data_IF_816317710312
#
_entry.id   IF_816317710312
#
_cell.length_a   1.000
_cell.length_b   1.000
_cell.length_c   1.000
_cell.angle_alpha   90.00
_cell.angle_beta   90.00
_cell.angle_gamma   90.00
#
_symmetry.space_group_name_H-M   'P 1'
#
loop_
_entity.id
_entity.type
_entity.pdbx_description
1 polymer ?
#
# COMPACT_ATOMS: atom_id res chain seq x y z
N UNK A 1 -5.09 36.77 -2.18
CA UNK A 1 -4.70 35.64 -1.98
C UNK A 1 -3.36 35.26 -2.12
N UNK A 2 -2.90 35.88 -3.09
CA UNK A 2 -1.29 34.54 -3.29
C UNK A 2 -0.21 35.17 -2.90
N UNK A 3 -0.65 36.66 -2.27
CA UNK A 3 0.49 37.20 -1.27
C UNK A 3 0.29 36.09 0.19
N UNK A 4 -0.84 35.86 0.51
CA UNK A 4 -1.22 35.29 2.12
C UNK A 4 -0.68 33.84 1.64
N UNK A 5 -1.01 33.16 0.56
CA UNK A 5 -0.46 31.96 -0.06
C UNK A 5 1.46 31.67 0.33
N UNK A 6 1.60 32.60 -0.15
CA UNK A 6 3.32 33.13 0.06
C UNK A 6 3.66 32.71 1.18
N UNK A 7 3.09 34.23 1.95
CA UNK A 7 3.53 33.98 3.46
C UNK A 7 3.27 32.82 4.39
N UNK A 8 1.74 32.17 4.29
CA UNK A 8 1.83 30.72 5.14
C UNK A 8 2.54 29.85 4.26
N UNK A 9 3.33 29.38 3.08
CA UNK A 9 3.91 28.06 2.71
C UNK A 9 5.26 28.75 3.43
N UNK A 10 5.98 29.87 3.45
CA UNK A 10 6.56 30.58 4.19
C UNK A 10 6.93 30.14 5.25
N UNK A 11 5.62 30.30 6.23
CA UNK A 11 5.38 30.22 7.72
C UNK A 11 5.22 28.70 8.11
N UNK A 12 4.94 27.84 7.24
CA UNK A 12 4.77 26.52 7.29
C UNK A 12 6.49 26.04 7.04
N UNK A 13 7.14 25.93 5.85
CA UNK A 13 8.73 25.35 5.61
C UNK A 13 9.11 25.97 6.65
N UNK A 14 9.69 27.49 7.09
CA UNK A 14 10.24 27.61 8.27
C UNK A 14 10.35 27.45 9.62
N UNK A 15 8.83 26.75 9.67
CA UNK A 15 8.94 26.10 11.16
C UNK A 15 9.61 25.14 11.59
N UNK A 16 10.45 25.23 12.93
CA UNK A 16 11.09 24.60 13.39
C UNK A 16 10.42 23.01 13.45
N UNK A 17 9.14 22.96 14.13
CA UNK A 17 8.41 21.74 14.05
C UNK A 17 8.17 21.03 12.65
N UNK A 18 7.77 21.62 11.66
CA UNK A 18 7.68 21.45 10.42
C UNK A 18 8.71 20.99 9.72
N UNK A 19 10.27 21.50 9.86
CA UNK A 19 11.17 21.09 9.69
C UNK A 19 11.61 19.77 9.89
N UNK A 20 11.51 19.41 11.67
CA UNK A 20 11.78 18.32 12.04
C UNK A 20 11.11 17.27 11.40
N UNK A 21 9.70 17.18 11.30
CA UNK A 21 8.43 16.10 10.82
C UNK A 21 9.24 16.24 9.06
N UNK A 22 9.55 16.96 8.20
CA UNK A 22 10.12 17.00 7.22
C UNK A 22 11.44 16.29 7.11
N UNK A 23 12.11 16.32 8.19
CA UNK A 23 13.74 15.41 8.57
C UNK A 23 13.49 14.12 8.73
N UNK A 24 12.72 13.95 9.16
CA UNK A 24 12.40 12.39 10.14
C UNK A 24 11.51 11.54 8.74
N UNK A 25 10.38 12.19 8.18
CA UNK A 25 10.12 11.78 7.02
C UNK A 25 11.58 11.94 6.35
N UNK A 26 12.15 12.30 5.36
CA UNK A 26 13.36 12.21 4.56
C UNK A 26 14.26 11.20 5.39
N UNK A 27 14.32 10.84 6.65
CA UNK A 27 14.96 9.76 7.14
C UNK A 27 14.65 8.34 6.97
N UNK A 28 13.37 8.84 7.29
CA UNK A 28 12.42 7.57 7.07
C UNK A 28 11.86 6.63 5.89
N UNK A 29 11.92 7.60 4.78
CA UNK A 29 11.62 7.41 3.19
C UNK A 29 13.09 6.70 3.32
N UNK A 30 14.42 7.08 2.96
CA UNK A 30 16.02 6.94 3.11
C UNK A 30 16.11 5.43 3.63
N UNK A 31 15.22 5.14 4.79
CA UNK A 31 15.67 4.29 5.49
C UNK A 31 14.21 3.10 4.92
N UNK A 32 13.21 3.62 4.63
CA UNK A 32 12.09 2.39 3.91
C UNK A 32 12.38 2.03 2.47
N UNK A 33 13.63 3.00 1.18
CA UNK A 33 13.67 2.81 0.15
C UNK A 33 15.19 2.42 -0.21
N UNK A 34 15.98 2.44 0.72
CA UNK A 34 17.60 2.24 0.60
C UNK A 34 17.86 0.77 0.89
N UNK A 35 17.00 0.33 2.16
CA UNK A 35 17.14 -0.92 2.65
C UNK A 35 16.09 -1.80 2.76
N UNK A 36 14.61 -1.43 2.49
CA UNK A 36 13.55 -2.42 2.68
C UNK A 36 13.37 -2.77 0.99
N UNK A 37 12.66 -1.81 0.11
CA UNK A 37 12.04 -2.51 -1.37
C UNK A 37 13.19 -3.10 -2.47
N UNK A 38 14.28 -2.07 -2.57
CA UNK A 38 15.03 -2.73 -4.11
C UNK A 38 15.44 -3.72 -3.75
N UNK A 39 15.82 -4.83 -2.85
CA UNK A 39 16.53 -6.18 -2.77
C UNK A 39 15.53 -6.82 -2.02
N UNK A 40 14.58 -6.55 -1.91
CA UNK A 40 13.84 -7.94 -1.53
C UNK A 40 12.75 -8.12 -3.08
N UNK A 41 13.49 -9.32 -3.06
CA UNK A 41 12.21 -10.31 -3.85
C UNK A 41 11.25 -10.67 -3.30
N UNK A 42 10.15 -10.63 -3.85
CA UNK A 42 9.16 -11.87 -3.57
C UNK A 42 8.99 -13.16 -2.62
N UNK A 43 8.83 -13.34 -2.01
CA UNK A 43 9.37 -14.60 -1.00
C UNK A 43 9.08 -15.60 -1.76
N UNK A 44 8.12 -16.35 -2.63
CA UNK A 44 7.54 -17.14 -3.82
C UNK A 44 8.41 -17.07 -4.54
N UNK A 45 9.21 -16.55 -4.59
CA UNK A 45 10.60 -16.23 -6.10
C UNK A 45 11.94 -17.09 -5.13
N UNK A 46 12.26 -18.46 -5.01
CA UNK A 46 13.13 -19.07 -4.46
C UNK A 46 14.68 -18.43 -5.26
N UNK A 47 15.62 -18.18 -4.47
CA UNK A 47 17.03 -17.65 -5.06
C UNK A 47 17.23 -18.77 -5.23
N UNK A 48 18.59 -18.49 -6.23
CA UNK A 48 19.45 -19.94 -6.97
C UNK A 48 19.57 -20.72 -5.45
N UNK A 49 20.45 -19.75 -4.82
CA UNK A 49 20.92 -21.38 -3.15
C UNK A 49 20.11 -22.17 -2.35
N UNK A 50 18.54 -20.86 -2.08
CA UNK A 50 17.50 -21.70 -1.82
C UNK A 50 16.86 -22.74 -2.45
N UNK A 51 16.72 -22.42 -3.93
CA UNK A 51 16.06 -23.82 -5.30
C UNK A 51 17.19 -24.72 -5.10
N UNK A 52 18.22 -24.76 -4.98
CA UNK A 52 19.47 -25.38 -5.10
C UNK A 52 19.30 -26.89 -4.09
N UNK A 53 19.51 -26.02 -2.90
CA UNK A 53 18.93 -26.43 -1.46
C UNK A 53 18.04 -27.54 -1.24
N UNK A 54 17.00 -26.95 -1.71
CA UNK A 54 15.69 -27.43 -1.58
C UNK A 54 15.33 -28.49 -3.04
N UNK A 55 15.83 -28.20 -3.86
CA UNK A 55 16.04 -29.64 -5.18
C UNK A 55 16.76 -30.68 -4.57
N UNK A 56 18.01 -30.59 -4.23
CA UNK A 56 19.21 -31.41 -3.49
C UNK A 56 18.79 -32.35 -2.34
N UNK A 57 17.81 -31.91 -1.76
CA UNK A 57 16.79 -32.22 -0.65
C UNK A 57 15.87 -33.48 -1.21
N UNK A 58 15.25 -32.63 -1.97
CA UNK A 58 13.74 -33.58 -2.59
C UNK A 58 14.41 -34.70 -3.84
N UNK A 59 15.63 -34.71 -3.97
CA UNK A 59 16.32 -35.90 -4.94
C UNK A 59 16.85 -36.66 -3.69
N UNK A 60 17.50 -36.28 -2.67
CA UNK A 60 17.65 -37.17 -1.75
C UNK A 60 16.94 -38.08 -1.24
N UNK A 61 15.26 -37.34 -1.09
CA UNK A 61 14.34 -37.96 -0.83
C UNK A 61 13.77 -38.72 -2.08
N UNK A 62 13.87 -38.62 -3.19
CA UNK A 62 13.58 -39.38 -4.01
C UNK A 62 13.96 -40.92 -4.09
N UNK A 63 15.47 -40.80 -3.72
CA UNK A 63 16.63 -41.59 -3.71
C UNK A 63 16.13 -42.88 -2.36
N UNK A 64 15.68 -41.95 -1.25
CA UNK A 64 15.65 -42.74 0.00
C UNK A 64 14.39 -44.10 -0.05
N UNK A 65 15.03 -45.14 0.86
CA UNK A 65 13.83 -46.06 0.88
C UNK A 65 12.55 -45.28 1.89
N UNK A 66 11.08 -45.75 1.59
CA UNK A 66 10.35 -44.92 2.44
C UNK A 66 9.20 -45.91 2.80
N UNK A 67 8.29 -45.62 3.88
CA UNK A 67 7.62 -46.38 4.08
C UNK A 67 6.25 -45.86 3.38
N UNK A 68 5.32 -47.10 3.56
CA UNK A 68 4.29 -46.99 2.41
C UNK A 68 3.21 -45.37 2.44
N UNK A 69 3.35 -44.85 3.44
CA UNK A 69 2.70 -43.51 3.51
C UNK A 69 3.41 -42.35 3.46
N UNK A 70 4.20 -42.38 2.95
CA UNK A 70 5.68 -41.46 3.00
C UNK A 70 6.33 -41.75 1.01
N UNK A 71 6.15 -42.68 0.70
CA UNK A 71 6.37 -43.17 -0.47
C UNK A 71 5.62 -42.99 -2.11
N UNK A 72 3.91 -42.68 -1.50
CA UNK A 72 2.62 -42.00 -1.80
C UNK A 72 3.31 -40.15 -2.50
N UNK A 73 4.35 -39.85 -2.27
CA UNK A 73 4.78 -38.32 -2.48
C UNK A 73 6.29 -38.61 -3.41
N UNK A 74 6.37 -39.39 -3.53
CA UNK A 74 7.73 -39.80 -4.18
C UNK A 74 7.18 -39.20 -5.80
N UNK A 75 6.09 -39.44 -6.55
CA UNK A 75 6.04 -39.55 -7.86
C UNK A 75 5.80 -37.83 -7.63
N UNK A 76 5.12 -37.33 -7.15
CA UNK A 76 5.21 -35.74 -6.90
C UNK A 76 5.99 -34.85 -6.50
N UNK A 77 6.94 -35.32 -5.84
CA UNK A 77 8.35 -34.84 -6.02
C UNK A 77 9.12 -34.61 -6.81
N UNK A 78 9.03 -35.75 -7.79
CA UNK A 78 10.06 -36.04 -8.60
C UNK A 78 9.41 -35.36 -9.48
N UNK A 79 8.05 -34.72 -9.59
CA UNK A 79 8.02 -33.58 -10.58
C UNK A 79 8.28 -32.07 -10.32
N UNK A 80 8.20 -32.29 -9.25
CA UNK A 80 8.47 -30.81 -8.40
C UNK A 80 10.70 -30.67 -8.97
N UNK A 81 10.94 -31.84 -8.96
CA UNK A 81 12.85 -31.81 -8.78
C UNK A 81 12.82 -31.50 -10.78
N UNK A 82 12.06 -31.96 -11.38
CA UNK A 82 11.77 -31.33 -12.89
C UNK A 82 11.32 -30.08 -13.19
N UNK A 83 10.50 -29.56 -12.35
CA UNK A 83 10.29 -27.86 -12.24
C UNK A 83 11.54 -27.29 -12.01
N UNK A 84 12.13 -27.56 -10.72
CA UNK A 84 13.41 -27.14 -10.29
C UNK A 84 14.80 -26.95 -11.15
N UNK A 85 14.93 -27.96 -11.64
CA UNK A 85 16.49 -28.52 -12.47
C UNK A 85 15.51 -27.42 -13.63
N UNK A 86 14.52 -26.78 -14.33
CA UNK A 86 14.51 -26.06 -15.73
C UNK A 86 14.50 -24.64 -14.96
N UNK A 87 14.14 -24.38 -13.95
CA UNK A 87 14.40 -22.75 -13.15
C UNK A 87 16.05 -22.72 -13.16
N UNK A 88 16.89 -23.37 -12.61
CA UNK A 88 18.33 -23.48 -12.43
C UNK A 88 18.73 -23.62 -13.69
N UNK A 89 18.31 -24.67 -14.58
CA UNK A 89 18.99 -23.83 -15.73
C UNK A 89 18.71 -23.37 -16.49
N UNK A 90 17.64 -22.52 -16.80
CA UNK A 90 17.34 -21.21 -17.47
C UNK A 90 17.90 -19.83 -16.32
N UNK A 91 18.22 -20.08 -15.21
CA UNK A 91 18.65 -18.99 -14.89
C UNK A 91 20.15 -18.78 -15.25
N UNK A 92 20.66 -20.26 -15.09
CA UNK A 92 22.30 -20.35 -15.45
C UNK A 92 22.64 -20.02 -17.05
N UNK A 93 21.47 -20.11 -17.86
CA UNK A 93 21.79 -20.19 -19.51
C UNK A 93 21.69 -18.96 -19.89
N UNK A 94 20.80 -17.97 -18.60
CA UNK A 94 19.82 -16.40 -18.89
C UNK A 94 18.94 -16.73 -19.70
N UNK A 95 18.05 -17.50 -19.69
CA UNK A 95 17.36 -17.43 -21.01
C UNK A 95 16.09 -16.80 -20.10
N UNK A 96 15.69 -15.76 -19.83
CA UNK A 96 14.62 -15.39 -19.21
C UNK A 96 12.90 -15.96 -19.32
N UNK A 97 12.31 -15.83 -21.11
CA UNK A 97 11.28 -16.62 -20.87
C UNK A 97 11.16 -18.10 -20.40
N UNK A 98 12.36 -18.95 -20.37
CA UNK A 98 12.24 -20.44 -20.13
C UNK A 98 12.02 -20.20 -18.34
N UNK A 99 12.35 -19.15 -17.44
CA UNK A 99 12.85 -19.19 -16.30
C UNK A 99 11.82 -18.58 -16.02
N UNK A 100 10.72 -17.66 -16.51
CA UNK A 100 9.54 -17.30 -16.26
C UNK A 100 8.16 -18.47 -16.36
N UNK A 101 8.75 -19.31 -17.59
CA UNK A 101 7.51 -20.34 -17.46
C UNK A 101 8.22 -21.45 -16.89
N UNK A 102 9.07 -21.99 -15.99
CA UNK A 102 9.34 -22.52 -15.31
C UNK A 102 8.86 -22.34 -13.84
N UNK A 103 9.47 -20.88 -13.84
CA UNK A 103 8.68 -20.41 -12.11
C UNK A 103 6.85 -20.27 -12.23
N UNK A 104 6.18 -19.95 -13.26
CA UNK A 104 4.88 -20.19 -13.71
C UNK A 104 4.53 -21.42 -13.25
N UNK A 105 5.42 -22.50 -13.77
CA UNK A 105 4.81 -23.92 -13.40
C UNK A 105 5.17 -24.32 -11.76
N UNK A 106 6.51 -23.81 -11.10
CA UNK A 106 6.85 -23.95 -9.94
C UNK A 106 5.73 -23.48 -8.92
N UNK A 107 5.16 -21.98 -9.44
CA UNK A 107 4.08 -21.18 -8.21
C UNK A 107 2.97 -22.57 -8.38
N UNK A 108 2.05 -23.00 -9.84
CA UNK A 108 1.29 -23.63 -9.86
C UNK A 108 1.29 -24.91 -8.80
N UNK A 109 2.73 -25.39 -9.14
CA UNK A 109 2.84 -26.66 -7.99
C UNK A 109 2.54 -26.13 -6.35
N UNK A 110 3.41 -25.21 -6.30
CA UNK A 110 3.25 -25.08 -4.71
C UNK A 110 1.32 -24.97 -4.23
N UNK A 111 1.35 -24.10 -5.26
CA UNK A 111 -0.35 -23.85 -4.77
C UNK A 111 -1.08 -25.00 -4.89
N UNK A 112 -1.24 -25.92 -5.92
CA UNK A 112 -2.04 -27.49 -6.08
C UNK A 112 -1.72 -28.31 -4.80
N UNK A 113 -0.15 -28.20 -4.29
CA UNK A 113 0.27 -29.24 -3.21
C UNK A 113 0.27 -28.46 -1.82
N UNK A 114 0.50 -27.42 -1.72
CA UNK A 114 0.55 -27.05 -0.54
C UNK A 114 -0.79 -26.52 0.53
N UNK A 115 -1.50 -25.81 -0.24
CA UNK A 115 -3.00 -25.54 -0.16
C UNK A 115 -3.89 -26.33 0.15
N UNK A 116 -3.60 -27.73 -0.29
CA UNK A 116 -4.32 -28.87 -0.26
C UNK A 116 -5.08 -29.50 1.15
N UNK A 117 -6.35 -28.84 1.45
CA UNK A 117 -7.03 -29.29 3.15
C UNK A 117 -7.45 -30.84 2.86
N UNK A 118 -7.49 -31.45 2.12
CA UNK A 118 -7.84 -32.62 2.22
C UNK A 118 -6.16 -33.34 2.66
N UNK A 119 -5.04 -33.06 2.16
CA UNK A 119 -3.17 -33.25 2.92
C UNK A 119 -3.28 -32.86 3.99
N UNK A 120 -3.63 -33.33 5.23
CA UNK A 120 -3.03 -33.01 6.69
C UNK A 120 -1.85 -33.27 6.75
N UNK A 121 -1.20 -34.31 5.67
CA UNK A 121 0.20 -34.39 5.51
C UNK A 121 1.16 -34.45 4.55
N UNK A 122 0.64 -33.32 3.85
CA UNK A 122 1.34 -32.84 2.46
C UNK A 122 2.66 -32.23 3.25
N UNK A 123 3.84 -32.99 2.47
CA UNK A 123 5.11 -32.14 2.99
C UNK A 123 5.58 -31.04 2.48
N UNK A 124 4.65 -30.65 1.19
CA UNK A 124 5.02 -29.21 0.67
C UNK A 124 4.24 -28.38 1.12
N UNK A 125 5.13 -26.96 1.82
CA UNK A 125 4.65 -25.84 1.90
C UNK A 125 4.63 -24.30 1.23
N UNK A 126 3.93 -23.20 1.53
CA UNK A 126 4.67 -22.26 0.85
C UNK A 126 5.76 -21.43 1.97
N UNK A 127 6.85 -20.52 1.60
CA UNK A 127 7.70 -20.09 1.96
C UNK A 127 8.04 -19.78 3.11
N UNK A 128 8.74 -20.23 3.74
CA UNK A 128 8.46 -20.51 5.30
C UNK A 128 8.18 -18.92 6.19
N UNK A 129 8.73 -17.69 5.47
CA UNK A 129 8.15 -16.41 6.03
C UNK A 129 6.76 -16.11 6.41
N UNK A 130 5.83 -17.15 6.07
CA UNK A 130 4.78 -16.85 6.23
C UNK A 130 4.06 -17.28 7.70
N UNK A 131 4.82 -18.27 7.96
CA UNK A 131 4.73 -19.16 9.12
C UNK A 131 5.30 -18.91 10.65
N UNK A 132 6.33 -17.75 10.27
CA UNK A 132 7.23 -17.40 11.19
C UNK A 132 6.90 -15.79 11.77
N UNK A 133 6.26 -15.56 11.12
CA UNK A 133 5.61 -14.12 11.73
C UNK A 133 4.24 -14.48 12.36
N UNK A 134 3.92 -14.11 13.51
CA UNK A 134 2.69 -14.71 14.19
C UNK A 134 1.26 -14.13 13.41
N UNK A 135 1.17 -14.29 11.81
CA UNK A 135 0.19 -14.11 11.24
C UNK A 135 -0.79 -14.35 11.56
N UNK A 136 -2.06 -14.42 11.29
CA UNK A 136 -3.57 -15.00 11.52
C UNK A 136 -4.00 -15.89 10.91
N UNK A 137 -3.67 -15.89 9.61
CA UNK A 137 -3.77 -16.82 8.24
C UNK A 137 -2.55 -17.11 7.32
N UNK A 138 -1.49 -17.43 7.75
CA UNK A 138 -0.36 -17.58 6.63
C UNK A 138 -0.59 -18.17 5.86
N UNK A 139 -1.40 -19.37 5.54
CA UNK A 139 -1.69 -20.43 4.70
C UNK A 139 -2.57 -19.21 3.41
N UNK A 140 -3.47 -18.99 3.85
CA UNK A 140 -4.42 -17.69 3.23
C UNK A 140 -3.71 -16.53 2.49
N UNK A 141 -3.12 -16.23 3.01
CA UNK A 141 -1.91 -14.62 3.12
C UNK A 141 -1.02 -15.64 1.73
N UNK A 142 -0.46 -16.34 1.81
CA UNK A 142 0.97 -17.29 1.13
C UNK A 142 -0.10 -17.55 0.13
N UNK A 143 -1.20 -18.10 -0.01
CA UNK A 143 -2.05 -18.94 -1.53
C UNK A 143 -2.51 -17.02 -2.48
N UNK A 144 -3.00 -16.26 -1.36
CA UNK A 144 -2.75 -15.26 -1.78
C UNK A 144 -1.98 -14.26 -2.66
N UNK A 145 -0.71 -14.18 -1.87
CA UNK A 145 0.03 -13.68 -2.71
C UNK A 145 1.34 -15.06 -3.78
N UNK A 146 0.58 -16.15 -3.63
CA UNK A 146 1.39 -16.76 -4.72
C UNK A 146 0.03 -16.72 -5.92
N UNK A 147 -1.37 -16.41 -6.19
CA UNK A 147 -1.58 -16.00 -6.50
C UNK A 147 -1.50 -15.05 -7.89
N UNK A 148 -1.32 -13.92 -6.91
CA UNK A 148 -1.14 -12.55 -7.26
C UNK A 148 0.43 -12.55 -7.94
N UNK A 149 1.37 -13.18 -7.53
CA UNK A 149 2.71 -13.32 -8.11
C UNK A 149 2.33 -13.95 -9.65
N UNK A 150 1.76 -15.15 -9.46
CA UNK A 150 1.34 -16.19 -11.20
C UNK A 150 0.75 -14.90 -12.14
N UNK A 151 -0.29 -14.43 -11.60
CA UNK A 151 -1.05 -13.55 -12.47
C UNK A 151 -0.13 -12.22 -13.02
N UNK A 152 0.97 -11.99 -12.26
CA UNK A 152 1.51 -10.79 -12.99
C UNK A 152 2.68 -11.53 -13.79
N UNK A 153 3.23 -12.18 -13.78
CA UNK A 153 4.73 -13.04 -14.12
C UNK A 153 3.64 -13.81 -15.59
N UNK A 154 2.34 -14.44 -15.72
CA UNK A 154 1.51 -14.32 -17.05
C UNK A 154 1.50 -13.40 -18.20
N UNK A 155 1.65 -12.17 -17.58
CA UNK A 155 1.31 -11.23 -18.47
C UNK A 155 2.68 -10.73 -18.84
N UNK A 156 4.14 -10.98 -18.66
CA UNK A 156 5.40 -11.09 -18.36
C UNK A 156 5.78 -12.48 -19.34
N UNK A 157 5.00 -13.52 -19.54
CA UNK A 157 5.60 -14.86 -20.06
C UNK A 157 5.43 -14.70 -21.87
N UNK A 158 4.19 -13.72 -21.58
CA UNK A 158 4.17 -13.89 -23.25
C UNK A 158 5.14 -12.53 -23.99
N UNK A 159 5.59 -12.08 -23.43
CA UNK A 159 6.64 -11.31 -24.09
C UNK A 159 7.85 -12.40 -24.35
N UNK A 160 8.80 -11.78 -25.13
CA UNK A 160 9.62 -12.71 -25.84
C UNK A 160 11.08 -12.78 -25.67
N UNK A 161 11.32 -11.59 -25.24
CA UNK A 161 12.53 -11.60 -23.84
C UNK A 161 11.92 -10.75 -22.67
N UNK A 162 11.69 -11.34 -21.56
CA UNK A 162 11.01 -10.40 -20.11
C UNK A 162 12.83 -10.03 -19.69
N UNK A 163 12.32 -8.92 -18.91
CA UNK A 163 13.12 -8.22 -18.24
C UNK A 163 13.09 -8.94 -16.73
N UNK A 164 14.61 -9.31 -16.52
CA UNK A 164 14.34 -9.91 -15.21
C UNK A 164 14.81 -9.46 -13.79
N UNK A 165 14.97 -7.73 -14.30
CA UNK A 165 14.28 -6.78 -12.96
C UNK A 165 13.18 -6.84 -13.21
N UNK A 166 12.51 -6.77 -13.78
CA UNK A 166 10.88 -6.40 -13.65
C UNK A 166 9.77 -7.89 -13.24
N UNK A 167 10.20 -8.91 -13.71
CA UNK A 167 10.66 -10.33 -12.99
C UNK A 167 10.70 -10.55 -11.20
N UNK A 168 11.46 -10.02 -10.97
CA UNK A 168 12.09 -10.17 -10.02
C UNK A 168 10.86 -8.79 -9.37
N UNK A 169 9.91 -8.17 -9.85
CA UNK A 169 9.16 -6.78 -9.02
C UNK A 169 10.31 -5.69 -8.85
N UNK A 170 11.30 -5.45 -9.24
CA UNK A 170 12.31 -4.64 -8.56
C UNK A 170 12.16 -2.98 -9.52
N UNK A 171 11.91 -2.99 -10.65
CA UNK A 171 11.74 -2.20 -11.15
C UNK A 171 11.26 -0.35 -10.65
N UNK A 172 11.32 0.68 -10.71
CA UNK A 172 11.15 1.98 -10.04
C UNK A 172 9.63 2.13 -10.09
N UNK A 173 8.83 1.61 -11.00
CA UNK A 173 7.07 1.80 -10.91
C UNK A 173 7.19 0.68 -9.93
N UNK A 174 7.05 -0.72 -10.25
CA UNK A 174 6.89 -1.48 -8.77
C UNK A 174 7.41 -1.41 -7.75
N UNK A 175 8.83 -0.75 -7.11
CA UNK A 175 9.15 -0.53 -6.02
C UNK A 175 7.84 0.91 -5.61
N UNK A 176 7.86 1.57 -6.06
CA UNK A 176 7.01 2.59 -5.74
C UNK A 176 5.62 2.12 -5.11
N UNK A 177 4.66 1.32 -6.38
CA UNK A 177 3.69 0.34 -5.92
C UNK A 177 3.56 -0.51 -4.62
N UNK A 178 4.90 -1.36 -4.41
CA UNK A 178 5.18 -2.08 -3.06
C UNK A 178 5.19 -0.86 -2.24
N UNK A 179 6.38 0.01 -1.89
CA UNK A 179 6.12 0.92 -0.88
C UNK A 179 4.61 0.69 -0.75
N UNK A 180 3.55 1.38 -1.81
CA UNK A 180 2.35 1.99 -1.13
C UNK A 180 1.27 1.18 -0.31
N UNK A 181 1.92 0.07 -0.85
CA UNK A 181 1.29 -0.86 0.11
C UNK A 181 2.09 -1.24 1.37
N UNK A 182 3.37 -1.26 1.17
CA UNK A 182 3.68 -1.52 2.68
C UNK A 182 4.19 -0.40 3.49
N UNK A 183 3.08 1.02 3.54
CA UNK A 183 2.82 1.66 4.33
C UNK A 183 3.34 3.08 4.58
N UNK A 184 4.18 3.43 3.42
CA UNK A 184 4.64 5.21 2.92
C UNK A 184 3.52 6.04 3.06
N UNK A 185 2.59 5.72 2.16
CA UNK A 185 1.09 6.39 2.09
C UNK A 185 0.46 6.43 3.82
N UNK A 186 0.22 5.36 4.52
CA UNK A 186 0.04 6.09 6.17
C UNK A 186 0.79 7.07 6.83
N UNK A 187 2.08 6.53 6.66
CA UNK A 187 3.01 7.67 7.02
C UNK A 187 3.21 9.21 6.48
N UNK A 188 3.12 9.06 4.85
CA UNK A 188 2.53 10.34 4.39
C UNK A 188 0.94 10.88 4.98
N UNK A 189 -0.03 10.22 5.12
CA UNK A 189 -0.92 10.52 5.98
C UNK A 189 -0.78 10.98 7.28
N UNK A 190 0.00 10.35 8.05
CA UNK A 190 0.49 11.15 9.33
C UNK A 190 1.26 12.29 9.47
N UNK A 191 2.04 12.42 8.67
CA UNK A 191 2.48 13.87 8.28
C UNK A 191 1.47 14.95 7.71
N UNK A 192 0.46 14.25 7.05
CA UNK A 192 -0.64 15.30 6.49
C UNK A 192 -1.52 15.91 8.24
N UNK A 193 -1.45 14.96 8.87
CA UNK A 193 -2.28 15.30 10.21
C UNK A 193 -1.26 16.23 10.88
N UNK A 194 0.50 16.04 11.15
CA UNK A 194 1.16 16.90 11.73
C UNK A 194 1.43 18.05 11.44
N UNK A 195 0.95 18.45 9.92
CA UNK A 195 0.81 19.73 9.23
C UNK A 195 -0.75 20.34 9.45
N UNK A 196 -1.35 19.62 9.81
CA UNK A 196 -2.84 20.32 10.13
C UNK A 196 -2.81 20.68 11.17
N UNK A 197 -2.21 20.17 12.24
CA UNK A 197 -2.44 20.09 13.72
C UNK A 197 -2.42 21.34 14.27
N UNK A 198 -1.45 22.70 13.54
CA UNK A 198 -1.26 24.22 14.18
C UNK A 198 -1.58 25.08 13.29
N UNK A 199 -2.36 24.75 12.21
CA UNK A 199 -2.94 25.76 11.14
C UNK A 199 -3.54 26.82 11.41
N UNK A 200 -4.40 26.95 12.53
CA UNK A 200 -5.36 27.90 12.47
C UNK A 200 -4.79 28.43 14.54
N UNK A 201 -4.47 27.14 15.46
CA UNK A 201 -4.59 27.84 16.84
C UNK A 201 -3.13 28.47 16.96
N UNK A 202 -2.24 28.30 15.82
CA UNK A 202 -0.89 29.09 15.90
C UNK A 202 -1.14 30.74 15.62
N UNK A 203 -2.48 30.94 14.83
CA UNK A 203 -2.87 32.20 14.11
C UNK A 203 -3.91 32.90 15.48
N UNK A 204 -4.73 31.91 16.04
CA UNK A 204 -5.47 32.24 16.93
C UNK A 204 -5.20 32.67 18.50
N UNK A 205 -3.74 32.44 18.98
CA UNK A 205 -2.84 32.72 19.93
C UNK A 205 -2.14 34.25 19.59
N UNK A 206 -2.11 34.69 18.19
CA UNK A 206 -1.77 35.84 17.83
C UNK A 206 -3.20 36.66 17.25
N UNK A 207 -4.16 37.11 17.68
CA UNK A 207 -5.11 37.68 17.23
C UNK A 207 -5.23 39.27 16.77
N UNK A 208 -4.25 39.89 16.90
CA UNK A 208 -3.79 40.98 16.21
C UNK A 208 -3.90 40.50 14.64
N UNK A 209 -3.12 39.63 14.23
CA UNK A 209 -2.83 38.78 12.27
C UNK A 209 -4.07 38.64 11.93
N UNK A 210 -4.64 37.80 12.51
CA UNK A 210 -6.31 37.29 12.34
C UNK A 210 -7.31 38.64 12.20
N UNK A 211 -7.43 39.65 12.84
CA UNK A 211 -8.03 40.88 12.80
C UNK A 211 -7.76 41.92 11.30
N UNK A 212 -6.57 41.87 11.08
CA UNK A 212 -6.26 42.67 9.70
C UNK A 212 -6.54 42.12 8.32
N UNK A 213 -6.54 40.84 8.65
CA UNK A 213 -6.50 39.67 7.19
C UNK A 213 -7.68 40.14 6.67
N UNK A 214 -7.34 40.99 5.28
CA UNK A 214 -8.31 41.11 4.60
C UNK A 214 -9.51 39.70 4.15
N UNK A 215 -9.23 38.59 4.06
CA UNK A 215 -9.67 37.32 3.45
C UNK A 215 -10.83 36.92 4.41
N UNK A 216 -11.98 36.73 3.82
CA UNK A 216 -13.21 36.19 4.31
C UNK A 216 -12.80 34.51 5.27
N UNK A 217 -13.65 34.34 6.32
CA UNK A 217 -12.88 32.63 6.90
C UNK A 217 -12.81 31.67 6.11
N UNK A 218 -13.62 32.14 4.72
CA UNK A 218 -14.08 30.72 4.43
C UNK A 218 -12.71 30.52 3.43
N UNK A 219 -12.12 31.69 2.62
CA UNK A 219 -11.42 32.22 1.59
C UNK A 219 -10.07 31.01 2.36
N UNK A 220 -9.85 32.00 3.68
CA UNK A 220 -8.44 31.73 4.72
C UNK A 220 -8.11 29.87 4.60
N UNK A 221 -9.62 29.13 5.64
CA UNK A 221 -9.22 28.05 5.24
C UNK A 221 -8.82 26.89 4.00
N UNK A 222 -9.72 27.57 2.63
CA UNK A 222 -9.32 26.93 1.54
C UNK A 222 -7.78 27.51 1.03
N UNK A 223 -7.11 28.54 1.70
CA UNK A 223 -5.86 28.95 1.27
C UNK A 223 -4.72 28.09 2.10
N UNK A 224 -4.90 27.88 3.40
CA UNK A 224 -4.61 26.84 4.58
C UNK A 224 -4.60 25.46 3.15
N UNK A 225 -5.34 24.66 3.29
CA UNK A 225 -5.96 23.81 2.78
C UNK A 225 -4.61 24.04 1.66
N UNK A 226 -4.62 24.00 0.47
CA UNK A 226 -3.55 24.67 -0.47
C UNK A 226 -2.40 24.78 -0.22
N UNK A 227 -1.93 25.49 0.88
CA UNK A 227 -0.80 25.72 1.38
C UNK A 227 -0.13 24.10 1.84
N UNK A 228 -1.10 23.79 2.67
CA UNK A 228 -0.44 22.07 3.09
C UNK A 228 -0.55 21.15 2.00
N UNK A 229 -1.41 21.46 0.78
CA UNK A 229 -1.33 20.41 -0.24
C UNK A 229 -0.05 20.53 -0.95
N UNK A 230 0.50 21.92 -0.92
CA UNK A 230 1.00 22.28 -1.80
C UNK A 230 2.62 21.70 -1.15
N UNK A 231 2.61 21.86 -0.29
CA UNK A 231 3.74 21.56 0.75
C UNK A 231 4.43 20.25 0.75
N UNK A 232 3.16 19.22 0.84
CA UNK A 232 2.89 17.83 0.77
C UNK A 232 3.61 17.24 -0.50
N UNK A 233 2.57 18.03 -1.38
CA UNK A 233 3.21 17.44 -2.67
C UNK A 233 4.93 17.81 -2.93
N UNK A 234 5.80 18.75 -2.39
CA UNK A 234 6.61 18.80 -2.58
C UNK A 234 7.45 17.85 -1.75
N UNK A 235 7.28 17.48 -0.71
CA UNK A 235 7.41 16.23 -0.26
C UNK A 235 7.08 14.97 -0.96
N UNK A 236 6.12 14.32 -1.53
CA UNK A 236 6.17 13.54 -2.43
C UNK A 236 7.16 13.21 -3.49
N UNK A 237 7.21 14.72 -4.05
CA UNK A 237 8.20 14.92 -5.33
C UNK A 237 9.37 14.67 -4.87
N UNK A 238 9.70 15.38 -3.07
CA UNK A 238 11.45 14.86 -3.29
C UNK A 238 11.60 13.32 -3.10
N UNK A 239 10.68 12.66 -2.35
CA UNK A 239 10.69 11.47 -1.99
C UNK A 239 10.39 10.50 -3.02
N UNK A 240 9.96 10.72 -4.07
CA UNK A 240 9.84 9.99 -5.70
C UNK A 240 11.48 10.48 -6.09
N UNK A 241 11.97 11.74 -6.19
CA UNK A 241 13.34 11.88 -6.57
C UNK A 241 14.71 11.03 -5.76
N UNK A 242 14.19 11.18 -4.89
CA UNK A 242 15.27 10.07 -3.77
C UNK A 242 15.12 8.66 -4.36
N UNK A 243 13.74 8.03 -4.50
CA UNK A 243 14.04 6.56 -4.73
C UNK A 243 14.40 6.32 -6.10
N UNK A 244 13.76 7.69 -6.97
CA UNK A 244 14.48 7.43 -8.57
C UNK A 244 15.75 7.34 -8.61
N UNK A 245 16.53 8.27 -7.96
CA UNK A 245 18.12 8.09 -7.77
C UNK A 245 18.80 7.27 -7.05
N UNK A 246 17.70 6.53 -6.36
CA UNK A 246 18.76 4.68 -5.75
C UNK A 246 18.43 3.54 -6.85
N UNK A 247 16.86 3.85 -7.37
CA UNK A 247 16.54 2.56 -7.32
C UNK A 247 16.53 2.40 -9.25
N UNK A 248 16.77 3.48 -9.89
CA UNK A 248 17.07 3.91 -11.75
C UNK A 248 18.09 2.97 -12.25
N UNK A 249 19.26 3.65 -11.69
CA UNK A 249 21.07 3.28 -11.59
C UNK A 249 20.99 1.58 -11.30
N UNK A 250 20.20 1.16 -10.83
CA UNK A 250 20.63 -0.32 -10.37
C UNK A 250 19.60 -1.36 -10.51
N UNK A 251 18.10 -0.81 -10.78
CA UNK A 251 17.00 -1.50 -11.60
C UNK A 251 16.14 -1.26 -12.37
N UNK A 252 16.48 -0.05 -12.92
CA UNK A 252 15.96 0.95 -14.14
C UNK A 252 14.57 1.02 -14.16
N UNK A 253 14.27 1.96 -14.85
CA UNK A 253 12.70 2.40 -14.91
C UNK A 253 11.73 1.36 -14.81
N UNK A 254 11.68 0.80 -15.34
CA UNK A 254 10.28 -0.20 -16.15
C UNK A 254 9.43 -0.06 -16.61
N UNK A 255 8.69 -0.80 -16.82
CA UNK A 255 6.93 -0.56 -17.93
C UNK A 255 5.47 -0.20 -16.90
N UNK A 256 5.44 1.33 -17.11
CA UNK A 256 4.14 1.50 -16.81
C UNK A 256 2.99 0.06 -17.06
N UNK A 257 2.85 -0.17 -18.12
CA UNK A 257 2.25 -1.47 -18.58
C UNK A 257 2.20 -2.69 -18.07
N UNK A 258 2.97 -2.79 -17.00
CA UNK A 258 3.51 -4.00 -15.88
C UNK A 258 2.04 -4.56 -14.88
N UNK A 259 1.58 -5.14 -15.15
CA UNK A 259 0.33 -5.53 -14.66
C UNK A 259 1.07 -6.01 -12.82
N UNK A 260 0.18 -5.67 -12.21
CA UNK A 260 -0.01 -6.14 -10.96
C UNK A 260 -1.33 -6.73 -10.62
N UNK A 261 -1.56 -7.60 -9.57
CA UNK A 261 -2.61 -8.40 -9.15
C UNK A 261 -3.73 -7.61 -8.83
N UNK A 262 -4.92 -7.96 -9.42
CA UNK A 262 -6.00 -7.38 -9.14
C UNK A 262 -6.90 -8.47 -8.49
N UNK A 263 -7.06 -8.22 -7.14
CA UNK A 263 -8.47 -8.97 -6.59
C UNK A 263 -9.99 -8.78 -6.41
N UNK A 264 -10.41 -10.27 -7.44
CA UNK A 264 -11.70 -9.17 -7.77
C UNK A 264 -12.92 -10.70 -6.97
N UNK A 265 -13.29 -10.71 -5.89
CA UNK A 265 -14.91 -11.60 -5.28
C UNK A 265 -15.87 -11.41 -6.16
N UNK A 266 -16.34 -12.35 -6.63
CA UNK A 266 -17.78 -12.43 -7.13
C UNK A 266 -18.49 -13.54 -6.42
N UNK A 267 -19.04 -13.03 -5.20
CA UNK A 267 -19.93 -14.66 -4.72
C UNK A 267 -19.32 -15.39 -3.78
N UNK A 268 -19.05 -16.83 -4.58
CA UNK A 268 -17.96 -17.81 -4.34
C UNK A 268 -16.95 -18.25 -4.98
N UNK A 269 -16.91 -17.07 -5.94
CA UNK A 269 -15.81 -17.20 -7.47
C UNK A 269 -14.64 -16.05 -7.29
N UNK A 270 -13.41 -16.64 -7.14
CA UNK A 270 -12.31 -15.69 -6.99
C UNK A 270 -11.45 -15.61 -7.68
N UNK A 271 -11.62 -14.42 -8.83
CA UNK A 271 -10.86 -14.16 -9.32
C UNK A 271 -9.52 -13.37 -9.46
N UNK A 272 -8.38 -13.42 -10.04
CA UNK A 272 -7.49 -12.72 -9.65
C UNK A 272 -6.94 -12.11 -11.43
N UNK A 273 -7.37 -10.95 -11.61
CA UNK A 273 -7.11 -10.04 -12.84
C UNK A 273 -6.05 -9.29 -12.81
N UNK A 274 -5.28 -9.07 -13.94
CA UNK A 274 -4.47 -8.26 -14.55
C UNK A 274 -4.53 -6.77 -14.31
N UNK A 275 -4.18 -5.27 -13.25
CA UNK A 275 -4.31 -4.05 -13.26
C UNK A 275 -2.95 -3.21 -13.75
N UNK A 276 -2.81 -2.71 -15.01
CA UNK A 276 -1.82 -2.19 -15.60
C UNK A 276 -1.57 -1.02 -14.33
N UNK A 277 -0.03 -0.78 -13.91
CA UNK A 277 0.49 0.42 -12.89
C UNK A 277 0.24 1.55 -13.77
N UNK A 278 0.16 2.01 -14.72
CA UNK A 278 -0.31 2.95 -15.77
C UNK A 278 -1.68 3.16 -15.01
N UNK A 279 -2.75 2.53 -14.60
CA UNK A 279 -4.05 2.68 -14.35
C UNK A 279 -3.70 2.29 -12.64
N UNK A 280 -3.49 2.00 -12.31
CA UNK A 280 -3.38 2.31 -10.56
C UNK A 280 -2.48 2.83 -9.95
N UNK A 281 -1.40 3.51 -10.16
CA UNK A 281 -1.01 4.22 -9.47
C UNK A 281 -1.55 5.77 -9.43
N UNK A 282 -2.15 6.43 -10.62
CA UNK A 282 -2.94 7.53 -10.51
C UNK A 282 -4.17 6.92 -9.60
N UNK A 283 -4.75 6.59 -9.58
CA UNK A 283 -5.76 5.99 -8.47
C UNK A 283 -5.54 6.12 -7.32
N UNK A 284 -4.66 5.09 -7.01
CA UNK A 284 -3.80 5.30 -5.64
C UNK A 284 -3.14 6.80 -5.06
N UNK A 285 -3.15 7.70 -5.71
CA UNK A 285 -2.27 9.25 -5.94
C UNK A 285 -3.64 9.69 -5.24
N UNK A 286 -4.71 9.76 -6.57
CA UNK A 286 -5.81 10.53 -6.41
C UNK A 286 -6.80 10.44 -4.84
N UNK A 287 -6.66 9.11 -4.40
CA UNK A 287 -7.35 8.28 -3.21
C UNK A 287 -6.57 9.04 -2.07
N UNK A 288 -5.13 8.90 -2.50
CA UNK A 288 -4.51 9.00 -1.25
C UNK A 288 -4.60 11.12 -1.16
N UNK A 289 -5.00 11.76 -2.31
CA UNK A 289 -4.87 13.56 -1.90
C UNK A 289 -6.35 13.41 -1.44
N UNK A 290 -7.27 12.67 -1.82
CA UNK A 290 -8.66 12.96 -1.33
C UNK A 290 -8.69 12.64 0.45
N UNK A 291 -7.74 11.66 0.89
CA UNK A 291 -7.69 11.12 2.36
C UNK A 291 -6.70 13.05 2.90
N UNK A 292 -5.91 12.83 2.35
CA UNK A 292 -5.32 14.33 2.90
C UNK A 292 -6.31 15.15 2.64
N UNK A 293 -7.28 15.55 2.10
CA UNK A 293 -8.06 16.69 2.37
C UNK A 293 -8.62 16.37 3.25
N UNK A 294 -9.40 14.97 3.44
CA UNK A 294 -9.90 14.88 4.69
C UNK A 294 -9.27 15.58 6.12
N UNK A 295 -7.94 14.83 6.05
CA UNK A 295 -7.55 14.93 7.42
C UNK A 295 -7.32 16.60 7.84
N UNK A 296 -6.79 17.36 6.50
CA UNK A 296 -6.83 18.91 6.55
C UNK A 296 -8.03 19.01 7.42
N UNK A 297 -9.29 18.92 6.86
CA UNK A 297 -10.53 19.39 6.77
C UNK A 297 -11.10 18.77 8.30
N UNK A 298 -10.65 17.77 8.43
CA UNK A 298 -11.08 16.93 9.92
C UNK A 298 -10.44 17.92 11.06
N UNK A 299 -8.84 18.27 10.83
CA UNK A 299 -7.87 18.85 11.60
C UNK A 299 -8.71 20.31 12.03
N UNK A 300 -8.41 21.36 10.68
CA UNK A 300 -9.42 22.38 10.55
C UNK A 300 -10.92 22.65 11.35
N UNK A 301 -11.52 21.71 11.57
CA UNK A 301 -12.90 21.44 12.20
C UNK A 301 -12.60 21.71 13.75
N UNK A 302 -11.93 20.68 13.97
CA UNK A 302 -11.70 20.80 15.42
C UNK A 302 -10.93 21.85 16.44
N UNK A 303 -9.93 22.34 15.52
CA UNK A 303 -9.53 23.47 15.76
C UNK A 303 -10.61 24.80 16.22
N UNK A 304 -11.20 24.75 15.33
CA UNK A 304 -12.86 25.50 15.14
C UNK A 304 -13.44 25.02 16.61
N UNK A 305 -14.02 24.22 16.74
CA UNK A 305 -15.00 23.55 17.25
C UNK A 305 -14.07 24.08 18.72
N UNK A 306 -12.98 22.84 18.78
CA UNK A 306 -12.42 22.97 20.32
C UNK A 306 -11.28 24.23 20.83
N UNK A 307 -10.50 24.93 19.68
CA UNK A 307 -9.86 25.77 20.10
C UNK A 307 -8.22 25.23 20.92
N UNK A 308 -8.51 23.88 20.24
CA UNK A 308 -6.86 23.08 20.70
C UNK A 308 -6.68 22.08 19.99
N UNK A 309 -5.86 21.65 19.70
CA UNK A 309 -4.72 21.04 18.51
C UNK A 309 -4.94 19.55 18.20
N UNK A 310 -4.97 19.63 20.14
CA UNK A 310 -4.62 18.08 20.79
C UNK A 310 -6.01 17.18 19.98
N UNK A 311 -7.21 17.82 20.23
CA UNK A 311 -8.35 17.08 19.47
C UNK A 311 -8.42 16.82 18.29
N UNK A 312 -7.92 17.68 17.26
CA UNK A 312 -7.77 17.18 16.28
C UNK A 312 -7.33 16.20 15.73
N UNK A 313 -5.85 16.08 16.03
CA UNK A 313 -4.83 15.19 16.19
C UNK A 313 -5.31 13.70 16.48
N UNK A 314 -6.06 13.87 17.88
CA UNK A 314 -6.39 12.18 18.67
C UNK A 314 -7.56 11.58 17.49
N UNK A 315 -8.15 12.32 17.26
CA UNK A 315 -9.50 12.05 16.38
C UNK A 315 -8.81 11.88 15.03
N UNK A 316 -7.91 12.54 14.40
CA UNK A 316 -7.33 11.93 13.35
C UNK A 316 -6.08 10.42 12.89
N UNK A 317 -5.61 10.11 14.68
CA UNK A 317 -4.61 9.24 14.82
C UNK A 317 -6.25 8.08 15.32
N UNK A 318 -6.81 8.17 15.74
CA UNK A 318 -7.88 6.80 15.98
C UNK A 318 -9.08 7.17 14.37
N UNK A 319 -8.80 7.88 13.48
CA UNK A 319 -9.34 7.48 12.52
C UNK A 319 -8.10 6.69 11.09
N UNK A 320 -7.44 7.31 11.21
CA UNK A 320 -5.82 6.59 10.96
C UNK A 320 -5.70 5.07 10.97
N UNK A 321 -5.21 4.75 12.64
CA UNK A 321 -5.08 3.56 13.22
C UNK A 321 -6.20 2.75 13.50
N UNK A 322 -7.67 3.29 13.31
CA UNK A 322 -8.70 2.57 13.81
C UNK A 322 -9.08 1.29 13.64
N UNK A 323 -8.31 0.88 12.09
CA UNK A 323 -9.06 -0.43 11.50
C UNK A 323 -8.36 -1.63 12.36
N UNK A 324 -7.22 -1.69 13.11
CA UNK A 324 -6.98 -2.81 13.80
C UNK A 324 -7.51 -3.40 15.00
N UNK A 325 -8.76 -2.32 15.62
CA UNK A 325 -9.27 -2.17 16.72
C UNK A 325 -10.69 -3.03 16.60
N UNK A 326 -11.18 -3.08 15.22
CA UNK A 326 -12.26 -4.30 15.19
C UNK A 326 -11.85 -5.39 13.76
N UNK A 327 -10.93 -5.02 13.29
CA UNK A 327 -10.58 -5.79 12.17
C UNK A 327 -10.73 -6.78 12.63
N UNK A 328 -11.03 -8.27 11.96
CA UNK A 328 -10.77 -9.83 11.95
C UNK A 328 -11.32 -10.31 10.56
N UNK A 329 -9.96 -11.01 9.84
CA UNK A 329 -10.07 -11.77 8.55
C UNK A 329 -11.49 -12.24 8.50
N UNK A 330 -12.58 -11.77 7.12
CA UNK A 330 -13.54 -11.98 6.97
C UNK A 330 -14.52 -11.75 7.76
N UNK A 331 -14.14 -10.58 8.21
CA UNK A 331 -15.36 -9.83 9.11
C UNK A 331 -16.41 -9.14 8.24
N UNK A 332 -15.82 -8.44 6.87
CA UNK A 332 -17.15 -8.29 5.81
C UNK A 332 -17.89 -9.44 5.15
N UNK A 333 -17.67 -10.38 5.51
CA UNK A 333 -19.05 -11.51 5.52
C UNK A 333 -19.58 -11.76 6.38
N UNK A 334 -19.20 -11.84 7.45
CA UNK A 334 -20.07 -11.92 8.44
C UNK A 334 -20.92 -10.45 8.62
N UNK A 335 -20.34 -9.46 9.04
CA UNK A 335 -20.89 -8.39 9.12
C UNK A 335 -20.43 -7.49 7.88
N UNK A 336 -21.56 -7.57 7.04
CA UNK A 336 -21.71 -6.79 5.64
C UNK A 336 -21.34 -4.97 6.09
N UNK A 337 -21.63 -4.78 6.94
CA UNK A 337 -21.51 -3.15 7.02
C UNK A 337 -20.55 -2.54 7.42
N UNK A 338 -19.51 -4.05 8.04
CA UNK A 338 -18.07 -3.32 8.38
C UNK A 338 -17.27 -2.67 7.01
N UNK A 339 -17.68 -3.51 5.90
CA UNK A 339 -17.03 -2.68 4.12
C UNK A 339 -17.12 -1.54 4.05
N UNK A 340 -18.12 -0.58 4.61
CA UNK A 340 -18.01 0.63 4.75
C UNK A 340 -17.91 1.46 5.99
N UNK A 341 -17.32 0.92 6.60
CA UNK A 341 -16.38 1.78 7.79
C UNK A 341 -15.03 2.08 7.15
N UNK A 342 -14.90 3.50 7.46
CA UNK A 342 -14.21 4.38 6.79
C UNK A 342 -12.51 4.30 7.94
N UNK A 343 -12.26 3.90 8.51
CA UNK A 343 -10.72 3.24 9.29
C UNK A 343 -10.20 2.44 8.14
N UNK A 344 -11.46 1.53 7.75
CA UNK A 344 -10.89 0.27 6.17
C UNK A 344 -10.33 0.72 4.69
N UNK A 345 -10.23 2.53 4.78
CA UNK A 345 -9.86 2.92 3.41
C UNK A 345 -9.45 3.76 3.99
N UNK A 346 -8.01 3.67 4.81
CA UNK A 346 -7.09 4.33 4.76
C UNK A 346 -5.59 3.79 4.91
N UNK A 347 -5.46 2.48 3.47
CA UNK A 347 -4.65 2.21 3.09
C UNK A 347 -5.42 2.36 1.41
N UNK A 348 -4.85 3.49 0.88
CA UNK A 348 -5.67 3.89 -0.41
C UNK A 348 -5.12 2.34 -1.59
N UNK A 349 -3.35 2.24 -1.45
CA UNK A 349 -2.80 0.90 -2.16
C UNK A 349 -3.94 -0.21 -2.11
N UNK A 350 -3.76 -0.81 -0.93
CA UNK A 350 -4.92 -2.03 -0.25
C UNK A 350 -6.26 -2.03 -1.10
N UNK A 351 -7.22 -0.75 -1.33
CA UNK A 351 -8.18 -0.74 -2.13
C UNK A 351 -7.65 -1.18 -3.49
N UNK A 352 -6.61 -0.46 -4.04
CA UNK A 352 -6.64 -0.07 -5.76
C UNK A 352 -6.12 -1.66 -5.81
N UNK A 353 -5.34 -2.24 -5.38
CA UNK A 353 -4.75 -4.20 -5.46
C UNK A 353 -5.89 -4.49 -4.73
N UNK A 354 -6.67 -4.13 -4.36
CA UNK A 354 -7.92 -5.47 -3.55
C UNK A 354 -7.36 -6.22 -2.59
N UNK A 355 -6.37 -5.50 -2.18
CA UNK A 355 -6.10 -6.40 -1.35
C UNK A 355 -6.89 -6.84 0.36
N UNK A 356 -7.68 -5.30 0.66
CA UNK A 356 -8.34 -5.04 1.06
C UNK A 356 -9.93 -6.00 1.21
N UNK A 357 -10.56 -6.43 -0.65
CA UNK A 357 -11.49 -7.25 -0.33
C UNK A 357 -11.38 -8.87 0.29
N UNK A 358 -9.36 -9.29 -0.47
CA UNK A 358 -9.14 -9.91 0.38
C UNK A 358 -9.36 -10.36 2.55
N UNK A 359 -8.83 -9.54 2.40
CA UNK A 359 -8.68 -9.23 3.90
C UNK A 359 -10.43 -9.42 4.76
N UNK A 360 -11.37 -8.57 4.33
CA UNK A 360 -12.38 -8.37 4.34
C UNK A 360 -13.18 -9.40 3.89
N UNK A 361 -13.01 -10.64 3.34
CA UNK A 361 -13.63 -11.49 2.35
C UNK A 361 -14.69 -11.07 1.88
N UNK A 362 -14.78 -9.43 1.30
CA UNK A 362 -15.82 -9.16 0.33
C UNK A 362 -15.60 -8.12 -1.26
N UNK A 363 -16.31 -8.19 -1.96
CA UNK A 363 -16.18 -7.69 -3.29
C UNK A 363 -16.77 -6.34 -2.86
N UNK A 364 -17.10 -5.93 -1.83
CA UNK A 364 -17.70 -4.31 -2.22
C UNK A 364 -16.47 -3.01 -1.57
N UNK A 365 -15.53 -3.48 -1.58
CA UNK A 365 -14.26 -2.84 -1.07
C UNK A 365 -13.80 -1.83 -2.25
N UNK A 366 -14.28 -1.56 -3.11
CA UNK A 366 -13.66 -0.72 -4.95
C UNK A 366 -12.81 0.53 -4.44
N UNK A 367 -12.03 0.76 -5.28
CA UNK A 367 -11.68 2.48 -5.34
C UNK A 367 -12.85 3.11 -5.45
N UNK A 368 -14.01 2.73 -6.56
CA UNK A 368 -15.22 3.59 -6.27
C UNK A 368 -16.04 3.39 -4.73
N UNK A 369 -15.83 2.60 -4.04
CA UNK A 369 -16.34 2.36 -3.08
C UNK A 369 -15.66 3.73 -1.70
N UNK A 370 -14.27 3.62 -2.52
CA UNK A 370 -13.64 4.49 -1.31
C UNK A 370 -14.02 6.02 -1.70
N UNK A 371 -14.04 6.36 -2.72
CA UNK A 371 -14.54 7.47 -3.23
C UNK A 371 -15.91 8.02 -2.55
N UNK A 372 -16.55 7.24 -3.23
CA UNK A 372 -18.22 7.49 -2.23
C UNK A 372 -17.82 7.82 -0.88
N UNK A 373 -17.68 6.40 -0.25
CA UNK A 373 -17.38 6.55 1.26
C UNK A 373 -16.49 7.82 1.92
N UNK A 374 -15.14 8.03 1.51
CA UNK A 374 -14.19 9.20 1.84
C UNK A 374 -15.36 10.11 1.46
N UNK A 375 -15.74 10.25 0.20
CA UNK A 375 -16.27 11.79 -0.39
C UNK A 375 -17.48 12.14 0.30
N UNK A 376 -18.72 10.80 1.21
CA UNK A 376 -19.55 11.71 1.71
C UNK A 376 -19.14 12.49 2.99
N UNK A 377 -18.27 11.67 3.47
CA UNK A 377 -17.83 12.27 4.72
C UNK A 377 -16.79 13.71 4.81
N UNK A 378 -16.19 13.77 3.33
CA UNK A 378 -15.53 15.19 3.25
C UNK A 378 -16.96 16.31 2.97
N UNK A 379 -17.62 16.07 2.26
CA UNK A 379 -19.59 16.72 2.01
C UNK A 379 -20.14 17.18 3.13
N UNK A 380 -20.42 15.87 4.18
CA UNK A 380 -20.42 16.56 5.59
C UNK A 380 -19.26 17.68 6.40
N UNK A 381 -18.12 17.01 6.27
CA UNK A 381 -17.36 18.28 6.74
C UNK A 381 -17.30 19.47 6.32
N UNK A 382 -17.85 19.38 4.81
CA UNK A 382 -17.48 20.68 4.32
C UNK A 382 -18.72 21.73 4.50
N UNK A 383 -20.25 20.55 4.71
CA UNK A 383 -21.31 21.64 5.13
C UNK A 383 -21.15 22.15 6.45
N UNK A 384 -20.57 21.09 7.08
CA UNK A 384 -20.15 21.49 8.62
C UNK A 384 -19.37 22.72 9.03
N UNK A 385 -18.04 22.86 8.29
CA UNK A 385 -17.30 23.62 8.23
C UNK A 385 -17.39 24.88 7.60
N UNK A 386 -18.73 25.18 6.67
CA UNK A 386 -19.37 26.34 5.61
C UNK A 386 -19.82 26.84 6.87
N UNK A 387 -21.00 26.37 7.46
CA UNK A 387 -21.91 26.41 8.53
C UNK A 387 -21.16 27.58 9.48
N UNK A 388 -20.47 26.80 10.30
CA UNK A 388 -19.26 27.38 11.19
C UNK A 388 -18.92 29.15 10.57
N UNK A 389 -18.72 28.41 9.69
CA UNK A 389 -17.64 30.07 8.81
C UNK A 389 -18.82 31.27 9.10
N UNK A 390 -19.69 30.64 8.31
CA UNK A 390 -20.87 31.88 8.27
C UNK A 390 -21.27 32.38 9.18
N UNK A 391 -21.71 31.03 10.41
CA UNK A 391 -22.45 32.05 11.45
C UNK A 391 -21.12 32.65 12.30
N UNK A 392 -19.51 32.84 12.37
CA UNK A 392 -18.80 33.42 12.59
C UNK A 392 -18.67 34.64 12.32
N UNK A 393 -18.76 35.08 11.06
CA UNK A 393 -18.44 35.83 10.25
C UNK A 393 -19.82 36.81 10.84
N UNK A 394 -21.15 36.40 10.93
CA UNK A 394 -22.30 36.67 11.23
C UNK A 394 -21.82 37.47 12.79
N UNK A 395 -21.20 36.63 13.55
CA UNK A 395 -21.00 37.37 15.43
C UNK A 395 -19.83 38.19 15.15
N UNK A 396 -18.87 38.45 14.45
CA UNK A 396 -17.93 39.72 14.64
C UNK A 396 -18.47 40.45 13.35
N UNK A 397 -19.42 40.94 12.78
CA UNK A 397 -20.00 42.24 11.95
C UNK A 397 -21.17 42.87 13.23
N UNK A 398 -21.50 41.94 14.17
CA UNK A 398 -22.38 42.88 15.86
C UNK A 398 -21.31 43.14 16.85
#
# INVERSE_FOLDING_TARGET
MMRYFRFQLHQLLTNRKNLAVIGIALVALICQFVFFPPNQVPPELPTSTVLTRDRDKNVAFINEPHGPHTAMWVPVTRQLVKIENRMLTAQKQQHSQAYVQATLDYLAFVRKNAANPEAQSSPFHYPLTYYFENRQYPDADAAFANITLTRSLMTLADQRDPDMTAVHQQTFWQTLFRGALGGWLTALLLITILFANDLLTSEQRHRSIVRSSPLSPWHAINTKTLTVLTALAGVLLLSALVVAGFVIPTHGLGSLTTAIAYFAKDGMTVTVDPIALSIALPIILGLTILLMWLFIRLNLLCQLLFHNELVGLVLSALLLFGEPLYFMHGLAFSVPQTAYYLPGYMNPAAIVSRLQNFRYDTSRMSPLAALIVVGSVIIVLEVILFIITHRRRAAIVK
#
